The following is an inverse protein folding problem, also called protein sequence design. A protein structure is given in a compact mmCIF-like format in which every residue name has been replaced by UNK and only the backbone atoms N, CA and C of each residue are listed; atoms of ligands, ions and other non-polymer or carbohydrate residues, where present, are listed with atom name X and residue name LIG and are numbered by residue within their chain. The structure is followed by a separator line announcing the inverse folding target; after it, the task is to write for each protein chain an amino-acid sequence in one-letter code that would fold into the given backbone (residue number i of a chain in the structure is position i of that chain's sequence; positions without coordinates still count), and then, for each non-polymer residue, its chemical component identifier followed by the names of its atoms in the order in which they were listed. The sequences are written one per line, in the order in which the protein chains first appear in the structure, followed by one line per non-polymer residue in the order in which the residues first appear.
data_IF_471741003743
#
_entry.id   IF_471741003743
#
_cell.length_a   1.000
_cell.length_b   1.000
_cell.length_c   1.000
_cell.angle_alpha   90.00
_cell.angle_beta   90.00
_cell.angle_gamma   90.00
#
_symmetry.space_group_name_H-M   'P 1'
#
loop_
_entity.id
_entity.type
_entity.pdbx_description
1 polymer ?
#
# COMPACT_ATOMS: atom_id res chain seq x y z
N UNK A 1 5.33 -8.04 16.64
CA UNK A 1 5.55 -6.56 17.47
C UNK A 1 4.46 -6.75 18.92
N UNK A 2 5.04 -7.46 19.61
CA UNK A 2 4.42 -7.79 21.43
C UNK A 2 3.79 -6.06 21.37
N UNK A 3 2.49 -5.66 21.64
CA UNK A 3 2.30 -4.54 21.89
C UNK A 3 2.15 -4.18 23.95
N UNK A 4 3.15 -3.72 24.14
CA UNK A 4 3.49 -3.87 26.15
C UNK A 4 2.42 -2.87 26.22
N UNK A 5 1.47 -3.51 27.01
CA UNK A 5 0.18 -2.65 27.24
C UNK A 5 0.55 -1.96 28.45
N UNK A 6 1.48 -1.72 28.91
CA UNK A 6 2.09 -1.03 30.07
C UNK A 6 1.84 0.53 29.70
N UNK A 7 0.98 1.18 30.71
CA UNK A 7 0.73 2.60 30.83
C UNK A 7 2.38 3.25 31.17
N UNK A 8 2.80 3.66 29.74
CA UNK A 8 4.16 4.11 29.67
C UNK A 8 3.96 6.01 30.87
N UNK A 9 4.22 5.66 32.05
CA UNK A 9 4.64 6.63 32.92
C UNK A 9 5.57 7.78 32.48
N UNK A 10 5.46 8.63 32.37
CA UNK A 10 6.47 10.11 32.50
C UNK A 10 7.86 10.12 33.36
N UNK A 11 8.70 10.08 33.32
CA UNK A 11 9.82 9.56 34.66
C UNK A 11 9.70 10.88 35.04
N UNK A 12 9.66 11.27 36.02
CA UNK A 12 10.28 12.88 36.89
C UNK A 12 11.14 12.93 38.07
N UNK A 13 11.21 11.56 38.55
CA UNK A 13 12.48 11.12 39.67
C UNK A 13 14.15 11.39 38.62
N UNK A 14 14.41 11.99 38.04
CA UNK A 14 15.81 12.15 37.77
C UNK A 14 16.56 13.03 38.26
N UNK A 15 17.89 13.31 38.45
CA UNK A 15 18.60 14.29 38.80
C UNK A 15 20.00 14.00 37.87
N UNK A 16 19.91 15.44 37.18
CA UNK A 16 19.46 16.50 37.05
C UNK A 16 18.13 16.51 36.02
N UNK A 17 17.09 17.42 36.45
CA UNK A 17 15.97 17.41 35.91
C UNK A 17 15.54 18.88 35.79
N UNK A 18 15.11 19.28 34.64
CA UNK A 18 14.72 20.49 34.55
C UNK A 18 12.79 20.54 34.13
N UNK A 19 12.03 21.82 35.00
CA UNK A 19 10.85 21.70 34.89
C UNK A 19 10.20 22.99 33.28
N UNK A 20 9.63 21.65 32.35
CA UNK A 20 9.55 21.73 30.87
C UNK A 20 8.02 22.32 31.06
N UNK A 21 7.71 23.49 30.87
CA UNK A 21 6.47 24.41 30.32
C UNK A 21 5.98 23.76 29.07
N UNK A 22 6.71 23.73 27.80
CA UNK A 22 6.36 23.42 26.86
C UNK A 22 7.08 22.77 25.73
N UNK A 23 7.00 21.51 25.36
CA UNK A 23 7.82 20.74 24.34
C UNK A 23 7.09 21.08 22.77
N UNK A 24 7.86 21.51 21.89
CA UNK A 24 8.07 22.07 20.44
C UNK A 24 8.34 20.62 19.30
N UNK A 25 8.01 20.37 18.51
CA UNK A 25 8.19 20.18 17.26
C UNK A 25 8.62 20.37 15.97
N UNK A 26 9.99 21.06 15.88
CA UNK A 26 10.52 21.88 15.05
C UNK A 26 11.24 21.21 13.56
N UNK A 27 12.16 21.52 12.63
CA UNK A 27 12.84 21.08 11.73
C UNK A 27 12.02 21.21 10.39
N UNK A 28 12.55 20.64 9.18
CA UNK A 28 11.83 20.35 7.67
C UNK A 28 10.44 19.99 7.95
N UNK A 29 9.13 20.10 6.95
CA UNK A 29 8.11 20.08 6.86
C UNK A 29 7.19 19.49 8.69
N UNK A 30 7.84 20.07 10.06
CA UNK A 30 7.47 19.44 11.02
C UNK A 30 5.86 19.81 11.00
N UNK A 31 5.32 20.39 10.28
CA UNK A 31 3.78 20.44 10.33
C UNK A 31 3.50 19.42 10.06
N UNK A 32 3.39 18.41 9.12
CA UNK A 32 3.38 17.32 9.11
C UNK A 32 3.18 16.10 9.60
N UNK A 33 4.20 16.44 10.93
CA UNK A 33 4.43 15.77 11.62
C UNK A 33 3.68 16.01 13.16
N UNK A 34 3.24 17.10 13.30
CA UNK A 34 3.05 17.79 14.53
C UNK A 34 1.91 16.31 15.57
N UNK A 35 1.16 15.54 14.84
CA UNK A 35 0.46 14.50 14.73
C UNK A 35 1.38 13.89 15.97
N UNK A 36 2.66 13.02 16.00
CA UNK A 36 3.85 12.74 16.68
C UNK A 36 4.20 13.36 17.84
N UNK A 37 4.02 14.86 18.22
CA UNK A 37 4.56 15.25 19.39
C UNK A 37 3.21 15.00 20.05
N UNK A 38 1.58 15.45 19.37
CA UNK A 38 0.32 15.44 20.02
C UNK A 38 -0.19 14.04 20.60
N UNK A 39 0.39 13.04 19.83
CA UNK A 39 0.43 11.73 20.61
C UNK A 39 1.32 11.22 21.55
N UNK A 40 2.72 11.64 21.98
CA UNK A 40 3.30 11.78 22.45
C UNK A 40 2.69 12.38 24.29
N UNK A 41 2.69 13.57 24.13
CA UNK A 41 2.06 14.25 24.95
C UNK A 41 1.09 13.99 25.38
N UNK A 42 -0.13 13.21 24.65
CA UNK A 42 -1.23 12.36 25.43
C UNK A 42 -1.04 11.32 26.22
N UNK A 43 0.04 10.39 25.50
CA UNK A 43 0.04 9.29 25.79
C UNK A 43 1.19 9.37 27.16
N UNK A 44 2.29 10.23 27.58
CA UNK A 44 2.78 10.53 28.46
C UNK A 44 1.86 11.04 29.68
N UNK A 45 1.08 11.72 29.49
CA UNK A 45 -0.02 12.71 30.12
C UNK A 45 0.86 13.76 30.76
N UNK A 46 2.18 14.57 29.73
CA UNK A 46 2.53 15.57 29.97
C UNK A 46 1.40 16.61 30.55
N UNK A 47 2.06 17.50 31.46
CA UNK A 47 1.30 18.91 31.89
C UNK A 47 2.77 19.96 32.07
N UNK A 48 2.08 21.11 31.85
CA UNK A 48 2.96 22.33 31.66
C UNK A 48 3.48 22.07 33.17
N UNK A 49 5.69 22.39 33.06
CA UNK A 49 5.93 22.49 34.51
C UNK A 49 6.55 20.89 35.26
N UNK A 50 6.54 19.71 34.59
CA UNK A 50 6.93 18.72 34.92
C UNK A 50 8.48 18.43 35.21
N UNK A 51 9.03 18.23 35.76
CA UNK A 51 10.65 18.01 35.81
C UNK A 51 11.05 16.95 35.02
N UNK A 52 11.92 17.11 33.88
CA UNK A 52 12.21 16.30 32.92
C UNK A 52 13.56 16.04 32.50
N UNK A 53 14.29 15.03 32.58
CA UNK A 53 15.90 14.74 32.71
C UNK A 53 16.27 14.07 31.48
N UNK A 54 17.38 13.49 30.94
CA UNK A 54 17.63 12.80 29.70
C UNK A 54 16.26 11.49 29.46
N UNK A 55 16.08 10.75 30.56
CA UNK A 55 15.46 9.56 30.26
C UNK A 55 13.78 9.97 29.64
N UNK A 56 13.71 10.94 30.63
CA UNK A 56 11.97 12.02 30.15
C UNK A 56 11.71 12.05 28.93
N UNK A 57 13.25 13.15 28.37
CA UNK A 57 13.42 13.37 27.06
C UNK A 57 13.55 12.25 25.82
N UNK A 58 14.20 11.63 26.05
CA UNK A 58 14.10 10.34 25.65
C UNK A 58 12.79 9.19 25.30
N UNK A 59 12.15 9.05 26.34
CA UNK A 59 10.37 8.87 26.41
C UNK A 59 9.50 9.52 25.19
N UNK A 60 9.85 11.16 25.29
CA UNK A 60 9.08 11.81 24.68
C UNK A 60 9.87 11.38 22.75
N UNK A 61 11.11 11.49 22.98
CA UNK A 61 11.90 10.33 20.99
C UNK A 61 11.10 9.41 20.99
N UNK A 62 10.89 8.78 21.83
CA UNK A 62 10.83 7.34 21.40
C UNK A 62 8.98 7.15 21.11
N UNK A 63 8.36 7.76 22.08
CA UNK A 63 7.05 7.41 21.64
C UNK A 63 6.65 8.31 20.64
N UNK A 64 6.83 9.20 20.36
CA UNK A 64 7.14 10.05 19.20
C UNK A 64 7.39 9.16 17.71
N UNK A 65 8.89 9.08 17.81
CA UNK A 65 9.01 7.80 17.18
C UNK A 65 8.45 7.08 16.66
N UNK A 66 8.13 6.33 17.77
CA UNK A 66 6.86 4.84 17.17
C UNK A 66 5.90 5.51 16.86
N UNK A 67 5.02 6.33 16.90
CA UNK A 67 4.08 6.98 16.47
C UNK A 67 4.69 7.20 14.66
N UNK A 68 5.25 7.79 14.68
CA UNK A 68 6.21 7.80 12.91
C UNK A 68 5.90 6.64 12.27
N UNK A 69 6.72 5.78 12.93
CA UNK A 69 6.94 4.41 12.73
C UNK A 69 5.49 3.77 12.19
N UNK A 70 4.65 3.75 13.04
CA UNK A 70 2.96 3.18 13.15
C UNK A 70 2.46 3.95 12.41
N UNK A 71 2.49 5.18 11.75
CA UNK A 71 2.33 5.56 10.31
C UNK A 71 2.97 5.50 8.75
N UNK A 72 3.51 4.69 8.92
CA UNK A 72 4.77 4.24 7.67
C UNK A 72 6.27 5.14 8.11
N UNK A 73 6.38 6.34 8.51
CA UNK A 73 7.80 7.04 8.32
C UNK A 73 9.07 6.61 8.65
N UNK A 74 9.08 5.40 8.21
CA UNK A 74 10.11 4.13 8.89
C UNK A 74 11.39 5.01 8.98
N UNK A 75 11.81 5.48 8.31
CA UNK A 75 13.26 6.71 7.94
C UNK A 75 13.62 8.44 8.43
N UNK A 76 12.10 8.48 8.75
CA UNK A 76 11.74 9.93 9.50
C UNK A 76 12.63 9.63 10.66
N UNK A 77 13.14 10.71 11.59
CA UNK A 77 13.64 10.89 13.01
C UNK A 77 13.06 11.82 13.81
N UNK A 78 12.85 11.63 14.89
CA UNK A 78 13.11 12.42 15.68
C UNK A 78 13.70 12.82 16.63
N UNK A 79 14.79 13.68 16.94
CA UNK A 79 15.95 14.12 17.93
C UNK A 79 15.92 14.98 18.78
N UNK A 80 16.53 14.90 19.72
CA UNK A 80 17.06 16.15 20.91
C UNK A 80 18.29 16.60 20.56
N UNK A 81 18.50 17.43 20.24
CA UNK A 81 19.68 18.51 19.77
C UNK A 81 20.26 19.16 21.39
N UNK A 82 21.43 19.26 21.61
CA UNK A 82 21.76 19.74 23.12
C UNK A 82 21.65 21.44 23.18
N UNK A 83 20.31 21.61 23.90
CA UNK A 83 19.70 22.60 24.60
C UNK A 83 20.03 22.89 25.90
N UNK A 84 19.86 24.32 26.24
CA UNK A 84 19.65 24.65 27.87
C UNK A 84 17.60 24.80 27.61
N UNK A 85 17.43 23.75 28.57
CA UNK A 85 16.10 23.59 29.54
C UNK A 85 16.07 24.63 29.97
N UNK A 86 16.91 25.45 30.74
CA UNK A 86 16.50 26.25 32.06
C UNK A 86 15.35 27.13 31.85
N UNK A 87 15.64 27.67 30.29
CA UNK A 87 14.44 28.43 29.75
C UNK A 87 12.49 27.88 30.09
N UNK A 88 12.72 26.57 30.05
CA UNK A 88 11.47 25.59 30.45
C UNK A 88 11.01 25.22 29.05
N UNK A 89 11.18 25.20 27.81
CA UNK A 89 11.26 24.56 26.71
C UNK A 89 11.78 24.02 26.15
N UNK A 90 11.27 22.24 25.44
CA UNK A 90 11.77 21.07 25.29
C UNK A 90 11.57 21.45 23.41
N UNK A 91 12.54 21.67 23.12
CA UNK A 91 12.47 21.37 21.30
C UNK A 91 13.45 19.99 21.02
N UNK A 92 12.40 19.33 20.11
CA UNK A 92 12.15 17.88 19.68
C UNK A 92 12.38 18.84 17.85
N UNK A 93 13.73 18.12 16.95
CA UNK A 93 13.67 18.38 15.52
C UNK A 93 12.73 16.87 15.16
N UNK A 94 12.31 17.24 14.42
CA UNK A 94 12.51 16.30 12.82
C UNK A 94 13.23 16.30 11.89
N UNK A 95 13.52 15.42 11.37
CA UNK A 95 14.53 14.94 10.32
C UNK A 95 14.03 14.13 9.31
N UNK A 96 12.90 14.24 7.86
CA UNK A 96 12.61 13.67 7.26
C UNK A 96 13.55 12.55 6.43
N UNK A 97 12.94 11.53 6.39
CA UNK A 97 13.52 10.48 5.14
C UNK A 97 13.33 10.64 4.18
N UNK A 98 13.78 10.82 3.12
CA UNK A 98 13.41 10.80 1.63
C UNK A 98 14.00 9.83 0.99
N UNK A 99 12.87 9.96 -0.43
CA UNK A 99 13.20 8.66 -1.60
C UNK A 99 13.72 9.05 -2.07
N UNK A 100 15.64 9.10 -2.32
CA UNK A 100 16.55 9.89 -3.74
C UNK A 100 16.32 9.11 -4.82
N UNK A 101 16.15 7.81 -4.92
CA UNK A 101 15.60 7.70 -6.53
C UNK A 101 15.00 6.27 -6.38
N UNK A 102 14.59 6.22 -7.43
CA UNK A 102 13.40 4.85 -7.75
C UNK A 102 13.55 4.16 -9.08
N UNK A 103 14.30 2.73 -8.78
CA UNK A 103 14.97 2.29 -9.83
C UNK A 103 14.78 0.67 -9.49
N UNK A 104 15.07 -0.07 -10.96
CA UNK A 104 14.78 -1.47 -10.98
C UNK A 104 15.89 -2.09 -10.87
N UNK A 105 15.86 -3.22 -10.43
CA UNK A 105 16.76 -4.36 -10.24
C UNK A 105 17.09 -4.99 -11.74
N UNK A 106 17.95 -4.66 -12.47
CA UNK A 106 18.03 -4.86 -13.89
C UNK A 106 18.73 -6.51 -13.84
N UNK A 107 18.60 -7.61 -12.64
CA UNK A 107 18.84 -8.88 -12.54
C UNK A 107 18.07 -9.55 -12.81
N UNK A 108 17.00 -9.57 -13.49
CA UNK A 108 15.85 -9.79 -14.31
C UNK A 108 15.30 -8.81 -15.85
N UNK A 109 16.34 -9.67 -16.92
CA UNK A 109 15.96 -8.93 -17.87
C UNK A 109 15.01 -8.90 -19.11
N UNK A 110 14.08 -10.01 -18.05
CA UNK A 110 12.86 -10.85 -19.09
C UNK A 110 11.70 -9.09 -19.51
N UNK A 111 11.74 -8.37 -18.77
CA UNK A 111 10.98 -7.33 -19.20
C UNK A 111 11.30 -6.07 -19.88
N UNK A 112 10.96 -5.35 -20.86
CA UNK A 112 11.38 -3.95 -21.47
C UNK A 112 11.35 -3.18 -20.36
N UNK A 113 12.47 -2.09 -20.51
CA UNK A 113 12.35 -1.01 -19.81
C UNK A 113 11.41 -0.03 -19.60
N UNK A 114 10.56 -0.07 -21.12
CA UNK A 114 9.43 0.76 -21.22
C UNK A 114 8.21 0.35 -20.57
N UNK A 115 8.11 -0.80 -20.47
CA UNK A 115 6.98 -1.00 -19.27
C UNK A 115 7.69 -0.82 -17.89
N UNK A 116 8.26 -1.22 -17.46
CA UNK A 116 8.45 -1.13 -16.02
C UNK A 116 9.00 0.48 -15.81
N UNK A 117 8.81 1.54 -16.97
CA UNK A 117 8.53 2.80 -16.14
C UNK A 117 7.21 3.16 -16.59
N UNK A 118 6.46 2.59 -16.92
CA UNK A 118 5.09 3.12 -17.19
C UNK A 118 4.41 2.26 -15.65
N UNK A 119 4.67 1.15 -15.62
CA UNK A 119 4.49 0.07 -14.32
C UNK A 119 4.69 0.59 -13.34
N UNK A 120 5.82 1.06 -12.64
CA UNK A 120 6.25 2.34 -12.15
C UNK A 120 5.48 3.58 -11.30
N UNK A 121 5.47 4.15 -12.61
CA UNK A 121 4.95 5.64 -12.71
C UNK A 121 2.87 5.44 -12.07
N UNK A 122 2.55 4.52 -12.70
CA UNK A 122 1.55 4.24 -12.11
C UNK A 122 1.12 3.30 -10.74
N UNK A 123 1.42 2.84 -10.91
CA UNK A 123 1.78 1.46 -9.53
C UNK A 123 1.87 2.39 -8.01
N UNK A 124 3.07 3.25 -8.17
CA UNK A 124 3.64 3.94 -7.37
C UNK A 124 3.11 5.17 -6.74
N UNK A 125 2.60 5.63 -5.55
CA UNK A 125 2.11 6.53 -5.16
C UNK A 125 3.31 7.45 -4.29
N UNK A 126 4.37 7.84 -4.85
CA UNK A 126 5.38 8.19 -4.75
C UNK A 126 6.09 8.38 -5.43
N UNK A 127 7.42 9.56 -5.08
CA UNK A 127 8.59 9.64 -6.15
C UNK A 127 9.54 9.91 -6.05
N UNK A 128 10.46 10.33 -6.50
CA UNK A 128 11.91 11.02 -6.09
C UNK A 128 11.44 11.99 -5.45
N UNK A 129 12.28 12.60 -4.56
CA UNK A 129 11.93 13.63 -3.19
C UNK A 129 11.03 13.78 -2.44
N UNK A 130 10.08 13.10 -2.36
CA UNK A 130 8.74 12.58 -1.09
C UNK A 130 9.45 12.03 0.24
N UNK A 131 8.52 12.52 0.99
CA UNK A 131 8.92 11.65 2.13
C UNK A 131 8.40 10.35 2.16
N UNK A 132 9.84 9.80 2.78
CA UNK A 132 9.70 7.99 2.72
C UNK A 132 8.15 7.48 3.09
N UNK A 133 7.21 6.79 3.01
CA UNK A 133 6.65 6.38 3.52
C UNK A 133 5.88 4.38 3.16
N UNK A 134 6.16 4.02 3.80
CA UNK A 134 6.48 2.44 3.73
C UNK A 134 4.64 1.99 2.96
N UNK A 135 3.92 2.72 3.57
CA UNK A 135 2.57 2.17 3.31
C UNK A 135 2.03 2.76 2.41
N UNK A 136 3.06 3.87 1.05
CA UNK A 136 2.58 3.91 -0.27
C UNK A 136 3.54 3.03 -0.38
N UNK A 137 4.86 2.10 -0.41
CA UNK A 137 5.66 1.13 -1.31
C UNK A 137 4.69 0.22 -0.79
N UNK A 138 3.98 -0.17 0.30
CA UNK A 138 3.00 -1.30 0.34
C UNK A 138 1.92 -1.28 -0.64
N UNK A 139 1.65 -0.08 -0.67
CA UNK A 139 0.41 -0.13 -2.03
C UNK A 139 1.11 0.06 -3.31
N UNK A 140 2.06 0.52 -3.71
CA UNK A 140 2.81 0.30 -4.82
C UNK A 140 3.37 -1.34 -5.26
N UNK A 141 3.56 -1.96 -4.23
CA UNK A 141 3.53 -3.38 -4.15
C UNK A 141 2.57 -4.31 -4.46
N UNK A 142 1.59 -3.83 -3.95
CA UNK A 142 0.06 -4.53 -4.49
C UNK A 142 -0.38 -4.13 -5.87
N UNK A 143 -0.16 -3.16 -5.53
CA UNK A 143 -0.41 -2.76 -7.56
C UNK A 143 0.11 -3.75 -8.44
N UNK A 144 1.77 -3.45 -8.28
CA UNK A 144 2.61 -4.15 -9.43
C UNK A 144 2.22 -5.98 -9.46
N UNK A 145 1.85 -6.25 -8.38
CA UNK A 145 1.69 -7.95 -7.70
C UNK A 145 0.08 -7.95 -8.20
N UNK A 146 -0.62 -7.22 -8.51
CA UNK A 146 -2.28 -7.54 -9.25
C UNK A 146 -2.24 -8.60 -10.32
N UNK A 147 -1.40 -8.41 -11.45
CA UNK A 147 -1.83 -9.18 -12.29
C UNK A 147 -0.73 -10.05 -12.10
N UNK A 148 -1.42 -11.41 -12.13
CA UNK A 148 -1.13 -13.25 -11.60
C UNK A 148 0.11 -13.47 -12.41
N UNK A 149 0.36 -13.18 -13.25
CA UNK A 149 1.43 -13.14 -14.11
C UNK A 149 2.94 -12.73 -13.52
N UNK A 150 2.52 -11.79 -13.11
CA UNK A 150 3.84 -10.72 -12.45
C UNK A 150 4.10 -11.10 -11.08
N UNK A 151 5.55 -11.18 -11.22
CA UNK A 151 6.15 -10.69 -9.57
C UNK A 151 6.89 -9.69 -9.07
N UNK A 152 6.64 -9.03 -7.94
CA UNK A 152 6.86 -7.73 -8.02
C UNK A 152 7.57 -7.73 -6.02
N UNK A 153 9.09 -7.36 -5.83
CA UNK A 153 9.22 -6.69 -4.66
C UNK A 153 9.47 -5.47 -4.49
N UNK A 154 9.79 -4.68 -3.58
CA UNK A 154 10.67 -3.66 -3.28
C UNK A 154 11.33 -3.88 -2.31
N UNK A 155 12.42 -3.07 -2.24
CA UNK A 155 13.54 -3.07 -1.36
C UNK A 155 13.64 -1.67 -0.91
N UNK A 156 13.92 -1.10 0.38
CA UNK A 156 14.40 0.29 0.68
C UNK A 156 16.04 -0.03 0.97
N UNK A 157 16.86 0.80 0.43
CA UNK A 157 17.91 0.33 0.36
C UNK A 157 18.65 1.89 1.00
N UNK A 158 19.59 1.79 2.08
CA UNK A 158 19.82 3.65 2.13
C UNK A 158 20.68 4.04 1.35
N UNK A 159 20.56 5.58 1.03
CA UNK A 159 21.58 6.29 0.46
C UNK A 159 22.67 6.78 0.65
N UNK A 160 23.50 7.22 0.06
CA UNK A 160 24.83 7.65 0.64
C UNK A 160 24.95 9.00 1.36
N UNK A 161 23.94 9.87 1.22
CA UNK A 161 23.16 10.83 1.72
C UNK A 161 22.98 10.46 3.07
N UNK A 162 22.70 11.55 3.99
CA UNK A 162 22.12 11.45 5.08
C UNK A 162 20.44 10.98 5.12
N UNK A 163 19.56 10.30 5.54
CA UNK A 163 18.51 10.70 5.50
C UNK A 163 17.44 10.24 4.13
N UNK A 164 18.70 9.66 3.26
CA UNK A 164 17.70 9.47 2.10
C UNK A 164 17.91 7.79 1.92
N UNK A 165 16.92 7.36 1.11
CA UNK A 165 16.90 5.97 0.57
C UNK A 165 16.50 5.90 -0.70
N UNK A 166 17.24 4.57 -1.03
CA UNK A 166 16.52 4.20 -2.69
C UNK A 166 15.52 3.40 -2.73
N UNK A 167 14.22 3.38 -3.47
CA UNK A 167 13.37 2.33 -3.88
C UNK A 167 14.21 1.06 -4.74
N UNK A 168 14.41 0.01 -4.74
CA UNK A 168 14.94 -0.88 -5.61
C UNK A 168 13.57 -1.52 -5.77
N UNK A 169 13.36 -2.04 -6.93
CA UNK A 169 11.95 -2.84 -7.41
C UNK A 169 12.34 -3.68 -8.18
N UNK A 170 12.46 -4.95 -7.89
CA UNK A 170 12.11 -6.38 -8.59
C UNK A 170 11.15 -6.85 -8.95
N UNK A 171 10.81 -6.72 -10.42
CA UNK A 171 9.37 -6.53 -11.20
C UNK A 171 10.13 -7.73 -12.28
N UNK A 172 9.09 -8.87 -12.54
CA UNK A 172 9.08 -10.01 -13.71
C UNK A 172 7.80 -9.66 -13.59
N UNK A 173 7.65 -10.34 -15.32
CA UNK A 173 6.00 -10.49 -15.90
C UNK A 173 6.93 -11.95 -16.95
N UNK A 174 5.58 -12.85 -16.64
CA UNK A 174 5.10 -14.33 -17.87
C UNK A 174 5.80 -13.02 -19.29
N UNK A 175 6.25 -13.99 -20.04
CA UNK A 175 6.43 -13.49 -21.61
C UNK A 175 5.49 -13.51 -21.96
N UNK A 176 4.54 -14.34 -21.95
CA UNK A 176 3.12 -14.47 -22.71
C UNK A 176 1.98 -14.72 -21.06
N UNK A 177 1.50 -13.11 -21.02
CA UNK A 177 0.62 -12.98 -19.59
C UNK A 177 -0.67 -13.02 -20.11
N UNK A 178 -1.08 -14.28 -21.29
CA UNK A 178 -2.14 -14.59 -21.23
C UNK A 178 -2.91 -15.39 -20.31
N UNK A 179 -3.45 -15.87 -19.97
CA UNK A 179 -4.82 -16.89 -18.96
C UNK A 179 -5.98 -17.32 -19.74
N UNK A 180 -6.36 -18.50 -19.61
CA UNK A 180 -7.10 -19.42 -20.67
C UNK A 180 -8.03 -20.02 -19.16
N UNK A 181 -9.07 -19.93 -18.83
CA UNK A 181 -9.75 -20.79 -17.84
C UNK A 181 -11.01 -21.55 -18.23
N UNK A 182 -11.04 -23.03 -18.84
CA UNK A 182 -12.24 -23.50 -19.21
C UNK A 182 -13.11 -23.50 -17.61
N UNK A 183 -14.14 -23.73 -17.56
CA UNK A 183 -15.32 -24.35 -16.14
C UNK A 183 -16.34 -25.01 -17.01
N UNK A 184 -17.04 -25.98 -16.51
CA UNK A 184 -18.18 -26.37 -16.44
C UNK A 184 -18.86 -27.05 -14.99
N UNK A 185 -19.99 -26.48 -15.14
CA UNK A 185 -20.64 -26.34 -13.76
C UNK A 185 -22.67 -27.31 -14.15
N UNK A 186 -23.08 -27.48 -12.87
CA UNK A 186 -24.37 -28.11 -12.97
C UNK A 186 -24.89 -27.04 -12.20
N UNK A 187 -24.84 -25.45 -12.32
CA UNK A 187 -25.41 -24.68 -11.43
C UNK A 187 -26.64 -24.04 -12.08
N UNK A 188 -27.15 -24.48 -13.34
CA UNK A 188 -27.86 -24.11 -14.22
C UNK A 188 -29.35 -24.53 -13.67
N UNK A 189 -30.41 -24.39 -14.44
CA UNK A 189 -31.83 -24.56 -13.54
C UNK A 189 -32.27 -24.47 -15.31
N UNK A 190 -33.53 -25.63 -14.73
CA UNK A 190 -34.29 -26.34 -16.18
C UNK A 190 -34.99 -25.55 -17.10
N UNK A 191 -34.89 -23.98 -16.83
CA UNK A 191 -35.22 -22.85 -17.61
C UNK A 191 -34.15 -22.27 -18.65
N UNK A 192 -32.70 -22.48 -18.03
CA UNK A 192 -31.73 -22.22 -18.26
C UNK A 192 -30.07 -23.40 -18.58
N UNK A 193 -31.00 -24.04 -18.76
CA UNK A 193 -29.94 -25.06 -18.63
C UNK A 193 -28.89 -25.94 -17.81
N UNK A 194 -28.76 -27.32 -17.33
CA UNK A 194 -28.82 -27.66 -16.40
C UNK A 194 -27.44 -27.34 -15.76
N UNK A 195 -26.99 -27.66 -17.09
CA UNK A 195 -25.19 -27.89 -17.21
C UNK A 195 -24.55 -26.50 -18.15
N UNK A 196 -23.86 -25.90 -17.24
CA UNK A 196 -23.38 -24.73 -17.99
C UNK A 196 -21.81 -24.89 -18.18
N UNK A 197 -21.33 -24.13 -19.09
CA UNK A 197 -20.07 -24.22 -19.62
C UNK A 197 -19.52 -22.55 -19.70
N UNK A 198 -18.28 -21.98 -19.11
CA UNK A 198 -17.66 -20.60 -18.99
C UNK A 198 -16.18 -21.27 -19.79
N UNK A 199 -15.85 -20.34 -20.46
CA UNK A 199 -14.81 -19.69 -20.92
C UNK A 199 -13.86 -18.40 -20.91
N UNK A 200 -12.71 -18.01 -20.08
CA UNK A 200 -12.32 -16.84 -19.84
C UNK A 200 -10.72 -16.91 -20.64
N UNK A 201 -11.00 -15.27 -21.45
CA UNK A 201 -9.39 -15.25 -21.55
C UNK A 201 -9.10 -13.74 -20.76
N UNK A 202 -8.14 -14.12 -20.51
CA UNK A 202 -7.66 -13.00 -19.49
C UNK A 202 -6.33 -12.46 -19.96
N UNK A 203 -5.89 -11.51 -19.92
CA UNK A 203 -5.04 -9.90 -20.76
C UNK A 203 -4.22 -9.84 -19.45
N UNK A 204 -3.37 -9.74 -18.75
CA UNK A 204 -2.37 -9.71 -17.70
C UNK A 204 -1.57 -8.27 -18.11
N UNK A 205 -1.54 -7.20 -17.77
CA UNK A 205 -0.72 -5.79 -18.41
C UNK A 205 -0.60 -5.32 -19.67
N UNK A 206 -1.90 -6.06 -20.27
CA UNK A 206 -1.82 -5.33 -22.07
C UNK A 206 -1.35 -3.89 -22.24
N UNK A 207 -1.31 -2.93 -21.41
CA UNK A 207 -0.68 -1.70 -22.11
C UNK A 207 -0.05 -1.17 -20.56
N UNK A 208 0.30 -1.89 -20.47
CA UNK A 208 1.81 -1.84 -19.48
C UNK A 208 1.75 -0.91 -18.28
N UNK A 209 0.37 -0.96 -17.78
CA UNK A 209 0.02 -0.49 -16.12
C UNK A 209 -0.35 -0.92 -15.19
N UNK A 210 0.18 -1.96 -15.05
CA UNK A 210 -0.46 -3.24 -14.43
C UNK A 210 -1.54 -2.88 -14.12
N UNK A 211 -2.26 -3.22 -15.44
CA UNK A 211 -3.62 -3.45 -15.69
C UNK A 211 -4.67 -5.10 -15.61
N UNK A 212 -5.65 -5.08 -16.02
CA UNK A 212 -6.20 -6.43 -15.97
C UNK A 212 -7.63 -6.43 -16.92
N UNK A 213 -7.01 -7.12 -17.90
CA UNK A 213 -8.53 -7.39 -18.81
C UNK A 213 -8.77 -8.88 -18.65
N UNK A 214 -9.83 -9.16 -18.77
CA UNK A 214 -10.06 -10.27 -18.82
C UNK A 214 -11.47 -10.39 -19.97
N UNK A 215 -12.05 -10.97 -20.63
CA UNK A 215 -13.46 -11.99 -21.41
C UNK A 215 -13.79 -13.08 -21.05
N UNK A 216 -15.25 -13.14 -20.23
CA UNK A 216 -16.03 -14.46 -19.98
C UNK A 216 -16.90 -14.50 -21.32
N UNK A 217 -17.14 -15.92 -21.69
CA UNK A 217 -18.29 -16.47 -22.21
C UNK A 217 -18.52 -17.49 -21.90
N UNK A 218 -20.16 -17.31 -21.35
CA UNK A 218 -21.15 -18.53 -20.55
C UNK A 218 -21.63 -18.69 -21.67
N UNK A 219 -22.05 -20.38 -22.12
CA UNK A 219 -22.82 -21.21 -22.82
C UNK A 219 -23.35 -22.41 -21.94
N UNK A 220 -24.98 -22.43 -22.14
CA UNK A 220 -25.35 -23.78 -21.67
C UNK A 220 -25.37 -25.00 -22.19
N UNK A 221 -24.98 -25.83 -21.75
CA UNK A 221 -24.51 -27.02 -22.68
C UNK A 221 -25.60 -28.18 -22.46
N UNK A 222 -26.39 -28.03 -22.28
CA UNK A 222 -27.41 -28.86 -21.90
C UNK A 222 -28.76 -29.58 -20.89
N UNK A 223 -29.21 -29.92 -20.63
CA UNK A 223 -30.28 -30.34 -19.70
C UNK A 223 -31.36 -29.84 -19.40
N UNK A 224 -32.04 -28.79 -20.45
CA UNK A 224 -33.14 -28.10 -20.43
C UNK A 224 -34.01 -29.41 -20.68
N UNK A 225 -35.52 -28.98 -20.31
CA UNK A 225 -36.62 -29.43 -20.08
C UNK A 225 -37.15 -28.74 -21.86
N UNK A 226 -37.13 -29.73 -22.55
CA UNK A 226 -38.02 -28.84 -23.85
C UNK A 226 -39.40 -28.82 -23.78
N UNK A 227 -39.30 -27.47 -23.75
CA UNK A 227 -40.87 -26.80 -23.37
C UNK A 227 -41.54 -27.11 -25.14
N UNK A 228 -42.27 -27.66 -25.33
CA UNK A 228 -42.99 -27.22 -26.53
C UNK A 228 -44.12 -25.96 -26.39
N UNK A 229 -44.02 -25.01 -27.34
CA UNK A 229 -45.12 -24.09 -26.69
C UNK A 229 -46.87 -25.12 -27.22
N UNK A 230 -47.56 -24.35 -27.49
CA UNK A 230 -48.86 -24.46 -27.29
C UNK A 230 -49.67 -24.81 -29.11
N UNK A 231 -48.42 -23.52 -30.19
CA UNK A 231 -48.12 -23.79 -31.45
C UNK A 231 -47.54 -25.32 -31.96
N UNK A 232 -46.89 -25.81 -31.01
CA UNK A 232 -45.62 -26.56 -31.54
C UNK A 232 -44.21 -26.45 -31.88
N UNK A 233 -43.91 -25.34 -31.63
CA UNK A 233 -42.72 -24.35 -31.91
C UNK A 233 -41.82 -25.14 -30.27
N UNK A 234 -40.36 -25.52 -30.88
CA UNK A 234 -40.14 -26.05 -29.42
C UNK A 234 -39.01 -24.91 -28.95
N UNK A 235 -39.62 -24.12 -28.00
CA UNK A 235 -39.00 -23.15 -27.00
C UNK A 235 -37.71 -23.86 -26.39
N UNK A 236 -36.82 -23.02 -27.26
CA UNK A 236 -35.11 -23.99 -26.76
C UNK A 236 -34.05 -23.09 -27.44
N UNK A 237 -33.77 -22.13 -27.48
CA UNK A 237 -32.55 -21.13 -27.84
C UNK A 237 -31.92 -20.91 -26.34
N UNK A 238 -30.79 -21.73 -26.35
CA UNK A 238 -29.82 -22.13 -25.54
C UNK A 238 -29.14 -20.66 -25.20
N UNK A 239 -29.18 -20.69 -23.83
CA UNK A 239 -28.63 -19.19 -23.02
C UNK A 239 -27.21 -19.55 -23.18
N UNK A 240 -26.95 -17.62 -23.45
CA UNK A 240 -25.70 -17.31 -23.57
C UNK A 240 -25.38 -16.05 -23.22
N UNK A 241 -24.05 -15.99 -22.70
CA UNK A 241 -23.62 -14.35 -22.33
C UNK A 241 -22.38 -14.34 -22.43
N UNK A 242 -22.18 -12.82 -22.01
CA UNK A 242 -20.60 -12.59 -22.18
C UNK A 242 -20.31 -11.51 -21.05
N UNK A 243 -19.16 -11.65 -20.47
CA UNK A 243 -18.81 -10.39 -19.68
C UNK A 243 -17.55 -10.11 -20.23
N UNK A 244 -17.32 -8.42 -20.35
CA UNK A 244 -15.91 -7.82 -20.38
C UNK A 244 -15.50 -7.23 -19.25
N UNK A 245 -14.36 -7.43 -18.90
CA UNK A 245 -13.48 -6.48 -17.34
C UNK A 245 -12.51 -5.80 -17.99
N UNK A 246 -11.96 -4.71 -17.31
CA UNK A 246 -11.29 -3.96 -17.85
C UNK A 246 -10.51 -3.09 -16.42
N UNK A 247 -9.53 -3.29 -15.67
CA UNK A 247 -9.31 -2.38 -14.61
C UNK A 247 -7.96 -2.25 -14.51
N UNK A 248 -7.97 -0.91 -14.05
CA UNK A 248 -6.03 -0.13 -14.04
C UNK A 248 -6.44 0.25 -12.28
N UNK A 249 -4.67 -0.07 -12.08
CA UNK A 249 -4.57 0.74 -10.41
C UNK A 249 -3.89 2.52 -11.19
N UNK A 250 -4.25 3.11 -9.91
CA UNK A 250 -3.53 4.56 -10.76
C UNK A 250 -3.19 5.17 -8.89
N UNK A 251 -2.10 5.02 -8.87
CA UNK A 251 -1.36 5.08 -7.22
C UNK A 251 -2.13 4.55 -6.29
N UNK A 252 -3.46 5.04 -5.36
CA UNK A 252 -3.97 4.77 -4.42
C UNK A 252 -5.40 4.65 -4.77
N UNK A 253 -5.71 4.28 -6.18
CA UNK A 253 -7.27 3.99 -6.90
C UNK A 253 -6.81 2.91 -7.83
N UNK A 254 -8.39 2.26 -7.81
CA UNK A 254 -8.65 1.33 -8.64
C UNK A 254 -9.89 1.64 -9.63
N UNK A 255 -9.44 2.04 -10.83
CA UNK A 255 -10.61 1.81 -11.81
C UNK A 255 -10.68 0.74 -12.26
N UNK A 256 -12.21 0.18 -12.49
CA UNK A 256 -12.84 -0.44 -13.26
C UNK A 256 -14.23 -0.11 -13.97
N UNK A 257 -14.54 -1.20 -14.89
CA UNK A 257 -15.44 -1.21 -15.77
C UNK A 257 -15.69 -2.71 -16.12
N UNK A 258 -17.12 -3.05 -16.22
CA UNK A 258 -17.57 -3.89 -16.61
C UNK A 258 -18.37 -3.83 -17.79
N UNK A 259 -18.81 -4.71 -18.55
CA UNK A 259 -19.80 -4.87 -19.27
C UNK A 259 -20.26 -5.91 -19.64
N UNK A 260 -21.60 -6.13 -19.79
CA UNK A 260 -22.51 -7.51 -20.13
C UNK A 260 -23.56 -7.94 -20.80
#
# INVERSE_FOLDING_TARGET
VVKDKTPLVLIQDETPCFAIKEVVLQGEESGRFQFALRHALSQLKFESGMCLGAQGVNQFMTVAQNKLIAKGYTTTRILAAPQDLNNGQLVLTVIPGRVREIRFDDSNAETTHVNRIRASRNALPLKSGDVLNLRKIEQGLENLKRVPTAEADIQIVPADAPNESDIVIKWAQRQVPVRVSLSVDDSGSDSTGEYQGSATVSLDNPLGLSDLFYFTYNHDLGGKNEYTDIDGRKAGSGTHGYNVHYSVPIKNWLFSLNAG
#
